data_IF_910075761854
#
_entry.id   IF_910075761854
#
_cell.length_a   1.000
_cell.length_b   1.000
_cell.length_c   1.000
_cell.angle_alpha   90.00
_cell.angle_beta   90.00
_cell.angle_gamma   90.00
#
_symmetry.space_group_name_H-M   'P 1'
#
loop_
_entity.id
_entity.type
_entity.pdbx_description
1 polymer ?
#
# COMPACT_ATOMS: atom_id res chain seq x y z
N UNK A 1 -6.72 -11.26 61.38
CA UNK A 1 -6.65 -12.54 59.92
C UNK A 1 -5.63 -11.52 59.40
N UNK A 2 -4.32 -11.22 59.43
CA UNK A 2 -3.29 -10.96 58.79
C UNK A 2 -2.99 -11.55 57.90
N UNK A 3 -2.51 -11.32 56.44
CA UNK A 3 -1.35 -11.67 55.76
C UNK A 3 -1.46 -10.88 54.16
N UNK A 4 -0.37 -9.79 54.37
CA UNK A 4 0.40 -9.26 53.17
C UNK A 4 0.38 -10.29 52.00
N UNK A 5 0.55 -9.70 50.59
CA UNK A 5 1.62 -9.91 49.68
C UNK A 5 1.85 -8.83 48.77
N UNK A 6 3.39 -8.15 49.25
CA UNK A 6 3.54 -7.14 48.31
C UNK A 6 4.49 -8.14 47.24
N UNK A 7 4.76 -8.54 45.91
CA UNK A 7 5.20 -8.76 45.04
C UNK A 7 5.70 -7.85 44.08
N UNK A 8 7.06 -6.80 44.37
CA UNK A 8 8.03 -6.19 43.72
C UNK A 8 8.35 -6.81 42.44
N UNK A 9 8.63 -5.09 41.25
CA UNK A 9 9.38 -5.64 40.34
C UNK A 9 10.74 -5.10 40.22
N UNK A 10 11.30 -6.51 39.51
CA UNK A 10 12.36 -6.60 39.32
C UNK A 10 13.02 -7.43 38.38
N UNK A 11 13.09 -6.71 37.06
CA UNK A 11 13.66 -7.55 35.59
C UNK A 11 15.07 -6.95 35.42
N UNK A 12 15.96 -7.85 36.14
CA UNK A 12 17.69 -7.64 35.72
C UNK A 12 18.06 -8.11 34.61
N UNK A 13 19.05 -7.08 34.08
CA UNK A 13 19.68 -7.04 33.19
C UNK A 13 20.91 -8.26 33.19
N UNK A 14 20.84 -8.50 31.99
CA UNK A 14 22.57 -9.17 31.23
C UNK A 14 22.16 -10.60 30.20
N UNK A 15 23.42 -11.05 29.68
CA UNK A 15 24.21 -9.87 28.64
C UNK A 15 24.58 -10.41 27.65
N UNK A 16 25.10 -9.82 26.28
CA UNK A 16 25.56 -9.79 25.67
C UNK A 16 26.69 -10.92 25.81
N UNK A 17 26.78 -11.90 24.82
CA UNK A 17 27.84 -13.10 24.01
C UNK A 17 28.49 -12.42 22.54
N UNK A 18 29.75 -11.92 22.55
CA UNK A 18 29.91 -11.96 21.40
C UNK A 18 30.77 -13.41 21.05
N UNK A 19 30.49 -13.81 19.36
CA UNK A 19 31.83 -14.78 19.19
C UNK A 19 32.19 -14.63 17.23
N UNK A 20 33.32 -14.31 17.43
CA UNK A 20 34.08 -14.51 16.55
C UNK A 20 34.22 -15.67 15.44
N UNK A 21 34.28 -15.36 14.39
CA UNK A 21 35.35 -16.38 13.04
C UNK A 21 35.12 -15.52 11.80
N UNK A 22 36.50 -15.64 11.56
CA UNK A 22 36.48 -15.20 10.22
C UNK A 22 36.90 -16.50 9.00
N UNK A 23 36.75 -16.02 7.84
CA UNK A 23 37.75 -16.76 6.42
C UNK A 23 37.41 -16.75 5.49
N UNK A 24 38.16 -16.19 5.15
CA UNK A 24 38.91 -16.31 3.41
C UNK A 24 38.04 -15.96 2.23
N UNK A 25 38.04 -15.03 1.74
CA UNK A 25 38.65 -14.13 0.29
C UNK A 25 38.54 -15.65 -0.80
N UNK A 26 37.48 -15.27 -2.00
CA UNK A 26 37.86 -15.37 -2.96
C UNK A 26 37.42 -14.71 -4.20
N UNK A 27 38.76 -14.20 -4.60
CA UNK A 27 38.85 -13.63 -6.19
C UNK A 27 38.76 -14.18 -7.67
N UNK A 28 38.02 -14.10 -8.51
CA UNK A 28 38.08 -14.85 -9.35
C UNK A 28 37.73 -13.77 -10.79
N UNK A 29 38.94 -13.28 -11.19
CA UNK A 29 38.85 -12.82 -12.31
C UNK A 29 38.62 -13.75 -13.71
N UNK A 30 38.61 -12.82 -14.85
CA UNK A 30 39.10 -13.08 -16.61
C UNK A 30 38.44 -14.81 -17.21
N UNK A 31 37.77 -13.89 -18.26
CA UNK A 31 38.19 -14.70 -19.10
C UNK A 31 37.25 -15.33 -20.12
N UNK A 32 36.81 -15.70 -21.33
CA UNK A 32 36.39 -16.25 -22.38
C UNK A 32 34.74 -15.91 -22.77
N UNK A 33 34.05 -15.93 -24.18
CA UNK A 33 34.96 -15.61 -25.53
C UNK A 33 34.05 -15.33 -26.72
N UNK A 34 34.02 -14.75 -27.57
CA UNK A 34 33.35 -13.97 -28.98
C UNK A 34 32.57 -15.38 -29.75
N UNK A 35 31.42 -14.89 -29.87
CA UNK A 35 31.22 -15.83 -30.66
C UNK A 35 29.48 -15.00 -31.27
N UNK A 36 30.28 -14.12 -32.44
CA UNK A 36 29.52 -13.49 -33.12
C UNK A 36 28.71 -14.91 -34.45
N UNK A 37 27.31 -15.11 -34.55
CA UNK A 37 27.06 -16.03 -35.56
C UNK A 37 26.01 -15.14 -35.79
N UNK A 38 26.06 -14.36 -36.89
CA UNK A 38 24.89 -14.09 -37.80
C UNK A 38 24.12 -15.58 -38.28
N UNK A 39 22.52 -15.84 -37.92
CA UNK A 39 22.40 -16.59 -38.45
C UNK A 39 21.03 -15.90 -38.52
N UNK A 40 20.40 -15.46 -39.87
CA UNK A 40 19.02 -14.84 -40.44
C UNK A 40 18.39 -16.63 -40.18
N UNK A 41 17.18 -16.34 -39.23
CA UNK A 41 16.18 -17.24 -39.33
C UNK A 41 15.21 -16.75 -39.53
N UNK A 42 13.90 -17.06 -40.47
CA UNK A 42 12.92 -16.35 -40.84
C UNK A 42 11.76 -16.22 -39.65
N UNK A 43 10.86 -15.22 -39.62
CA UNK A 43 9.53 -15.25 -38.60
C UNK A 43 8.87 -16.00 -39.01
N UNK A 44 8.34 -17.41 -38.30
CA UNK A 44 8.05 -17.88 -38.21
C UNK A 44 6.97 -17.56 -36.89
N UNK A 45 5.48 -17.09 -37.07
CA UNK A 45 4.80 -16.65 -36.10
C UNK A 45 4.09 -18.36 -35.20
N UNK A 46 5.26 -18.81 -33.94
CA UNK A 46 4.89 -19.63 -33.31
C UNK A 46 4.45 -19.11 -31.77
N UNK A 47 2.66 -18.66 -31.80
CA UNK A 47 2.56 -18.54 -30.43
C UNK A 47 2.79 -19.08 -29.80
N UNK A 48 3.71 -19.10 -28.40
CA UNK A 48 4.21 -19.95 -27.54
C UNK A 48 3.57 -19.16 -26.56
N UNK A 49 2.41 -19.62 -26.26
CA UNK A 49 1.37 -19.56 -24.99
C UNK A 49 2.25 -20.14 -23.61
N UNK A 50 2.19 -19.48 -23.01
CA UNK A 50 2.24 -19.92 -21.44
C UNK A 50 3.40 -20.43 -21.07
N UNK A 51 4.57 -18.89 -20.44
CA UNK A 51 5.24 -19.97 -18.12
C UNK A 51 5.95 -18.50 -18.75
N UNK A 52 5.30 -17.62 -18.40
CA UNK A 52 5.84 -15.96 -17.54
C UNK A 52 5.41 -16.48 -16.44
N UNK A 53 5.69 -16.91 -14.79
CA UNK A 53 5.61 -16.70 -13.91
C UNK A 53 6.06 -15.58 -13.27
N UNK A 54 5.44 -14.68 -13.28
CA UNK A 54 5.06 -13.78 -12.54
C UNK A 54 6.28 -13.39 -11.69
N UNK A 55 7.43 -12.84 -11.92
CA UNK A 55 8.28 -12.72 -11.27
C UNK A 55 8.54 -10.94 -10.76
N UNK A 56 6.98 -10.40 -11.90
CA UNK A 56 6.90 -8.86 -11.97
C UNK A 56 5.93 -7.84 -11.15
N UNK A 57 5.35 -8.94 -10.32
CA UNK A 57 4.15 -8.82 -9.11
C UNK A 57 4.67 -7.89 -8.25
N UNK A 58 5.66 -7.76 -7.39
CA UNK A 58 6.21 -6.58 -5.95
C UNK A 58 6.03 -5.27 -6.80
N UNK A 59 7.03 -5.03 -8.45
CA UNK A 59 6.97 -3.79 -8.42
C UNK A 59 5.63 -3.15 -9.19
N UNK A 60 4.39 -3.61 -10.15
CA UNK A 60 2.79 -3.87 -10.37
C UNK A 60 2.36 -3.29 -9.45
N UNK A 61 2.52 -4.00 -8.28
CA UNK A 61 1.49 -3.53 -7.09
C UNK A 61 1.71 -2.60 -6.05
N UNK A 62 3.35 -2.53 -6.21
CA UNK A 62 3.59 -0.92 -5.50
C UNK A 62 3.54 0.48 -6.32
N UNK A 63 3.79 0.87 -7.91
CA UNK A 63 3.20 1.58 -8.60
C UNK A 63 1.72 1.48 -8.35
N UNK A 64 1.28 0.31 -8.49
CA UNK A 64 -0.37 0.78 -8.20
C UNK A 64 -0.91 1.34 -7.29
N UNK A 65 -0.45 0.97 -5.93
CA UNK A 65 -0.42 1.85 -4.55
C UNK A 65 -0.29 2.98 -4.78
N UNK A 66 0.79 3.40 -5.45
CA UNK A 66 1.46 4.56 -5.17
C UNK A 66 0.71 5.49 -5.62
N UNK A 67 0.30 5.25 -7.00
CA UNK A 67 -0.91 6.29 -7.99
C UNK A 67 -2.20 6.82 -7.52
N UNK A 68 -2.12 5.15 -6.66
CA UNK A 68 -4.09 5.17 -5.93
C UNK A 68 -3.72 6.26 -5.15
N UNK A 69 -2.94 6.14 -4.03
CA UNK A 69 -2.49 7.36 -2.95
C UNK A 69 -1.95 8.59 -3.05
N UNK A 70 -1.83 9.01 -4.41
CA UNK A 70 -1.01 10.10 -4.90
C UNK A 70 -2.09 10.67 -5.23
N UNK A 71 -2.90 10.32 -6.39
CA UNK A 71 -4.39 10.60 -6.78
C UNK A 71 -5.41 10.71 -5.64
N UNK A 72 -5.48 9.83 -4.54
CA UNK A 72 -6.51 10.27 -3.93
C UNK A 72 -5.89 11.56 -2.85
N UNK A 73 -4.29 11.60 -2.56
CA UNK A 73 -4.23 12.77 -2.17
C UNK A 73 -4.39 14.07 -2.58
N UNK A 74 -4.31 14.47 -4.00
CA UNK A 74 -4.35 15.52 -4.68
C UNK A 74 -5.75 15.34 -4.85
N UNK A 75 -6.73 14.42 -4.45
CA UNK A 75 -8.30 15.26 -4.64
C UNK A 75 -9.17 15.73 -3.36
N UNK A 76 -8.18 14.80 -1.84
CA UNK A 76 -8.62 15.07 -0.89
C UNK A 76 -8.12 16.67 -0.66
N UNK A 77 -6.72 16.97 -1.06
CA UNK A 77 -6.52 18.47 -1.16
C UNK A 77 -7.21 19.60 -1.82
N UNK A 78 -7.67 18.99 -3.24
CA UNK A 78 -8.40 19.84 -3.90
C UNK A 78 -10.00 20.33 -3.08
N UNK A 79 -10.70 19.03 -2.32
CA UNK A 79 -11.53 19.25 -1.53
C UNK A 79 -12.18 19.84 -0.51
N UNK A 80 -10.74 19.94 0.30
CA UNK A 80 -10.56 20.87 1.40
C UNK A 80 -10.37 22.13 1.11
N UNK A 81 -9.84 23.15 -0.03
CA UNK A 81 -9.95 24.06 -0.38
C UNK A 81 -11.45 24.35 -0.38
N UNK A 82 -12.60 23.79 -1.53
CA UNK A 82 -13.66 24.04 -2.05
C UNK A 82 -14.27 23.83 -1.13
N UNK A 83 -14.71 22.93 0.02
CA UNK A 83 -15.05 22.59 1.18
C UNK A 83 -15.39 23.35 1.82
N UNK A 84 -16.05 24.55 2.27
CA UNK A 84 -15.78 25.95 3.39
C UNK A 84 -16.13 25.20 4.99
N UNK A 85 -16.93 24.14 5.14
CA UNK A 85 -17.49 22.98 6.21
C UNK A 85 -16.17 22.11 6.61
N UNK A 86 -14.79 22.45 6.13
CA UNK A 86 -14.15 21.39 6.52
C UNK A 86 -12.52 22.69 7.34
N UNK A 87 -13.27 23.26 8.22
CA UNK A 87 -12.59 24.33 8.62
C UNK A 87 -11.20 23.56 9.52
N UNK A 88 -9.96 23.63 9.00
CA UNK A 88 -9.27 22.67 10.24
C UNK A 88 -8.93 21.27 9.79
N UNK A 89 -9.25 21.04 8.50
CA UNK A 89 -9.30 19.84 7.87
C UNK A 89 -7.32 20.01 6.94
N UNK A 90 -6.88 18.80 7.19
CA UNK A 90 -5.70 18.74 6.34
C UNK A 90 -5.19 17.43 5.95
N UNK A 91 -4.21 17.31 4.89
CA UNK A 91 -4.15 15.95 4.33
C UNK A 91 -2.58 15.99 4.34
N UNK A 92 -2.22 14.77 4.98
CA UNK A 92 -0.65 14.67 4.55
C UNK A 92 -0.52 12.62 4.16
N UNK A 93 0.23 13.20 3.03
CA UNK A 93 0.79 11.93 2.49
C UNK A 93 1.91 11.77 2.57
N UNK A 94 2.70 10.55 3.14
CA UNK A 94 4.33 9.89 3.82
C UNK A 94 4.06 8.85 3.45
N UNK A 95 5.86 8.06 3.50
CA UNK A 95 5.75 6.61 2.76
C UNK A 95 5.01 5.69 2.92
N UNK A 96 4.01 5.72 2.02
CA UNK A 96 2.84 5.37 2.04
C UNK A 96 1.53 5.34 2.62
N UNK A 97 1.57 6.45 3.57
CA UNK A 97 0.23 6.18 4.32
C UNK A 97 0.05 7.44 4.37
N UNK A 98 -1.34 7.76 3.86
CA UNK A 98 -2.31 8.90 4.06
C UNK A 98 -3.24 8.72 4.94
N UNK A 99 -3.35 10.62 5.40
CA UNK A 99 -3.85 10.84 6.66
C UNK A 99 -4.71 12.00 6.13
N UNK A 100 -5.84 11.76 6.13
CA UNK A 100 -6.84 12.97 5.82
C UNK A 100 -7.51 12.82 7.25
N UNK A 101 -7.18 14.21 8.18
CA UNK A 101 -7.75 15.30 8.96
C UNK A 101 -8.78 15.12 8.49
N UNK A 102 -10.13 15.13 9.09
CA UNK A 102 -11.18 16.02 8.66
C UNK A 102 -12.32 16.81 9.95
N UNK A 103 -11.14 17.15 11.00
CA UNK A 103 -11.10 17.50 12.17
C UNK A 103 -12.35 17.20 13.04
N UNK A 104 -13.75 17.75 13.17
CA UNK A 104 -14.77 17.31 13.90
C UNK A 104 -15.13 15.67 13.63
N UNK A 105 -14.82 15.96 12.33
CA UNK A 105 -15.37 14.26 11.54
C UNK A 105 -14.76 12.58 11.96
N UNK A 106 -13.48 13.81 12.50
CA UNK A 106 -12.47 12.22 12.61
C UNK A 106 -11.17 12.20 11.66
N UNK A 107 -10.22 11.34 11.74
CA UNK A 107 -9.24 11.16 10.72
C UNK A 107 -9.32 9.53 10.35
N UNK A 108 -9.02 9.85 8.97
CA UNK A 108 -9.07 8.39 7.88
C UNK A 108 -7.62 8.35 7.86
N UNK A 109 -7.23 7.21 8.16
CA UNK A 109 -6.07 6.28 7.21
C UNK A 109 -5.67 5.37 6.45
N UNK A 110 -4.84 6.44 5.47
CA UNK A 110 -5.18 5.04 4.45
C UNK A 110 -3.44 4.18 3.93
N UNK A 111 -3.12 2.89 4.35
CA UNK A 111 -2.12 3.00 4.70
C UNK A 111 -1.47 1.33 3.54
N UNK A 112 -0.47 1.93 2.64
CA UNK A 112 0.23 0.84 1.93
C UNK A 112 0.88 -0.21 2.99
N UNK A 113 0.37 -1.35 2.70
CA UNK A 113 0.96 -2.39 3.30
C UNK A 113 1.73 -3.87 2.51
N UNK A 114 2.88 -3.84 1.91
CA UNK A 114 3.45 -4.19 0.85
C UNK A 114 4.02 -5.76 1.49
N UNK A 115 3.79 -6.49 2.42
CA UNK A 115 4.24 -7.69 2.75
C UNK A 115 2.85 -8.56 2.44
N UNK A 116 1.38 -7.76 2.67
CA UNK A 116 0.61 -8.42 2.55
C UNK A 116 -0.08 -8.11 1.04
N UNK A 117 0.14 -7.63 0.15
CA UNK A 117 -0.01 -7.19 -0.76
C UNK A 117 -1.02 -6.09 -0.92
N UNK A 118 -1.94 -5.31 0.08
CA UNK A 118 -3.04 -4.89 0.58
C UNK A 118 -2.77 -3.34 0.99
N UNK A 119 -3.81 -2.55 0.88
CA UNK A 119 -4.49 -1.18 1.41
C UNK A 119 -5.29 -1.26 2.23
N UNK A 120 -4.58 -1.06 3.60
CA UNK A 120 -5.74 -0.85 4.89
C UNK A 120 -6.36 0.33 5.05
N UNK A 121 -7.28 0.47 4.99
CA UNK A 121 -7.83 1.64 5.69
C UNK A 121 -8.62 1.91 7.16
N UNK A 122 -8.16 2.57 7.58
CA UNK A 122 -9.29 3.32 9.00
C UNK A 122 -9.76 4.48 9.18
N UNK A 123 -11.30 4.05 9.00
CA UNK A 123 -12.29 5.00 8.84
C UNK A 123 -12.64 5.47 10.55
N UNK A 124 -13.02 6.46 10.25
CA UNK A 124 -14.24 6.54 11.67
C UNK A 124 -15.19 6.71 11.94
N UNK A 125 -15.79 6.32 10.57
CA UNK A 125 -17.92 5.46 10.49
C UNK A 125 -17.42 4.08 10.58
N UNK A 126 -16.92 3.30 9.34
CA UNK A 126 -17.02 1.93 9.04
C UNK A 126 -15.82 1.22 9.84
N UNK A 127 -14.44 1.92 10.95
CA UNK A 127 -13.63 1.03 11.33
C UNK A 127 -12.82 0.53 10.36
N UNK A 128 -11.90 -0.53 11.06
CA UNK A 128 -10.93 -1.04 9.64
C UNK A 128 -11.07 -2.15 8.58
N UNK A 129 -10.50 -1.69 7.65
CA UNK A 129 -10.84 -2.64 6.22
C UNK A 129 -9.70 -2.70 5.65
N UNK A 130 -9.65 -4.19 5.11
CA UNK A 130 -8.81 -4.77 4.20
C UNK A 130 -8.82 -4.65 3.07
N UNK A 131 -8.19 -3.83 2.13
CA UNK A 131 -8.74 -4.44 0.24
C UNK A 131 -7.53 -4.66 -0.31
N UNK A 132 -7.91 -5.99 -0.85
CA UNK A 132 -7.26 -6.42 -1.94
C UNK A 132 -6.86 -5.57 -3.84
N UNK A 133 -5.99 -5.67 -4.04
CA UNK A 133 -5.73 -5.08 -5.40
C UNK A 133 -6.19 -6.74 -6.48
N UNK A 134 -7.43 -6.14 -7.59
CA UNK A 134 -7.68 -6.66 -8.52
C UNK A 134 -7.11 -6.24 -10.07
N UNK A 135 -6.59 -6.95 -10.60
CA UNK A 135 -5.85 -6.78 -11.76
C UNK A 135 -7.09 -6.49 -12.90
N UNK A 136 -8.18 -6.35 -12.87
CA UNK A 136 -8.89 -6.40 -14.34
C UNK A 136 -9.15 -4.92 -14.71
N UNK A 137 -8.81 -4.74 -15.96
CA UNK A 137 -8.95 -3.23 -16.58
C UNK A 137 -7.97 -2.42 -15.74
N UNK A 138 -8.07 -1.16 -15.34
CA UNK A 138 -7.56 -0.21 -15.10
C UNK A 138 -6.47 -0.70 -13.21
N UNK A 139 -7.44 -2.17 -12.95
CA UNK A 139 -6.62 -2.10 -11.17
C UNK A 139 -8.03 -1.51 -10.50
N UNK A 140 -8.38 -2.40 -9.81
CA UNK A 140 -8.81 -1.25 -8.66
C UNK A 140 -9.11 -2.54 -6.86
N UNK A 141 -9.36 -1.85 -5.69
CA UNK A 141 -9.51 -2.21 -4.29
C UNK A 141 -10.83 -2.83 -4.23
N UNK A 142 -10.75 -3.79 -3.91
CA UNK A 142 -11.84 -4.44 -3.65
C UNK A 142 -12.15 -4.96 -2.01
N UNK A 143 -12.93 -4.47 -1.32
CA UNK A 143 -12.80 -5.44 0.41
C UNK A 143 -13.83 -7.10 0.34
N UNK A 144 -13.22 -8.10 0.53
CA UNK A 144 -13.46 -9.22 -0.01
C UNK A 144 -15.14 -9.45 0.88
N UNK A 145 -15.48 -8.78 2.21
CA UNK A 145 -16.21 -9.18 2.92
C UNK A 145 -17.32 -8.65 2.42
N UNK A 146 -17.35 -7.65 1.86
CA UNK A 146 -18.84 -6.63 1.65
C UNK A 146 -18.93 -6.28 0.01
N UNK A 147 -17.84 -7.14 -0.46
CA UNK A 147 -17.81 -6.65 -2.15
C UNK A 147 -17.16 -5.17 -2.54
N UNK A 148 -16.88 -4.08 -1.50
CA UNK A 148 -17.53 -3.15 -1.68
C UNK A 148 -15.65 -2.45 -1.93
N UNK A 149 -15.73 -1.87 -2.62
CA UNK A 149 -14.78 -0.51 -3.12
C UNK A 149 -13.84 0.21 -2.71
N UNK A 150 -13.04 0.38 -2.41
CA UNK A 150 -12.27 1.76 -1.78
C UNK A 150 -13.10 2.87 -2.01
N UNK A 151 -12.83 3.30 -3.58
CA UNK A 151 -13.17 4.80 -4.05
C UNK A 151 -14.62 4.49 -3.65
N UNK A 152 -15.76 3.21 -4.00
CA UNK A 152 -17.05 3.44 -3.69
C UNK A 152 -17.58 4.10 -2.05
N UNK A 153 -16.27 3.21 -0.78
CA UNK A 153 -16.75 3.36 0.26
C UNK A 153 -16.64 5.10 0.70
N UNK A 154 -15.33 5.76 0.26
CA UNK A 154 -14.60 6.61 0.20
C UNK A 154 -15.62 7.78 -0.24
N UNK A 155 -16.19 7.57 -1.33
CA UNK A 155 -17.12 8.63 -1.85
C UNK A 155 -18.45 8.80 -0.82
N UNK A 156 -19.01 7.64 -0.26
CA UNK A 156 -20.17 7.47 -0.17
C UNK A 156 -20.10 8.46 1.40
N UNK A 157 -18.94 7.62 2.46
CA UNK A 157 -18.72 8.64 3.54
C UNK A 157 -18.17 9.91 3.37
N UNK A 158 -17.55 10.47 2.44
CA UNK A 158 -17.22 11.96 1.97
C UNK A 158 -18.34 12.40 1.67
N UNK A 159 -19.39 12.14 1.19
CA UNK A 159 -20.29 12.92 0.49
C UNK A 159 -21.39 13.48 1.73
N UNK A 160 -21.58 12.29 2.79
CA UNK A 160 -21.98 12.72 3.91
C UNK A 160 -21.57 13.48 4.64
N UNK A 161 -19.92 13.77 4.69
CA UNK A 161 -19.49 14.89 5.47
C UNK A 161 -19.94 15.94 5.03
N UNK A 162 -19.30 16.06 3.94
CA UNK A 162 -19.36 17.39 2.84
C UNK A 162 -20.81 17.99 2.60
N UNK A 163 -21.55 17.22 2.73
CA UNK A 163 -22.80 17.24 2.10
C UNK A 163 -23.07 17.91 1.10
N UNK A 164 -22.16 17.33 -0.20
CA UNK A 164 -22.16 17.50 -0.87
C UNK A 164 -22.07 16.61 -2.83
N UNK A 165 -22.32 16.46 -3.22
CA UNK A 165 -21.71 15.36 -4.26
C UNK A 165 -20.38 15.52 -4.73
N UNK A 166 -19.30 14.29 -3.96
CA UNK A 166 -18.32 14.09 -4.06
C UNK A 166 -18.00 12.93 -5.33
N UNK A 167 -17.39 12.68 -6.35
CA UNK A 167 -17.10 11.94 -7.32
C UNK A 167 -15.63 11.59 -7.35
N UNK A 168 -15.10 10.38 -6.95
CA UNK A 168 -14.12 9.88 -6.91
C UNK A 168 -14.04 9.09 -8.50
N UNK A 169 -14.78 8.74 -9.23
CA UNK A 169 -14.34 8.19 -10.84
C UNK A 169 -13.32 8.43 -11.16
N UNK A 170 -12.73 9.87 -10.76
CA UNK A 170 -11.38 10.46 -12.09
C UNK A 170 -10.38 10.25 -11.22
N UNK A 171 -10.08 9.50 -10.19
CA UNK A 171 -9.57 9.13 -9.44
C UNK A 171 -8.65 7.71 -10.25
N UNK A 172 -7.37 7.73 -9.81
CA UNK A 172 -6.47 6.53 -10.47
C UNK A 172 -6.86 4.81 -9.62
N UNK A 173 -7.05 4.18 -10.51
CA UNK A 173 -7.30 2.80 -9.91
C UNK A 173 -8.93 2.73 -9.14
N UNK A 174 -9.47 3.83 -9.72
CA UNK A 174 -11.15 3.99 -9.47
C UNK A 174 -12.20 3.12 -9.64
N UNK A 175 -13.23 2.65 -8.97
CA UNK A 175 -13.98 1.50 -9.54
C UNK A 175 -15.28 1.98 -8.60
N UNK A 176 -16.42 3.27 -8.83
CA UNK A 176 -17.38 3.49 -8.27
C UNK A 176 -18.64 2.89 -8.53
#
# INVERSE_FOLDING_TARGET
MIRNIIRTSRWLVRPQINSLAPIAIRKCSSILKDCRLNVSCGFNNRRLSDNIRNEEEPLVFEEVCNETLESLCDFFEQLIEDAPNLKGADVTYSDGVLTISLGKYGTYVINRQIPNKQIWLSSPTSGPKRYDLVLEGRGYWIYKHDGVTLHKLLQQEISVIVKDKVDLSKCSHSLV
#
